data_IF_216258526121
#
_entry.id   IF_216258526121
#
_cell.length_a   1.000
_cell.length_b   1.000
_cell.length_c   1.000
_cell.angle_alpha   90.00
_cell.angle_beta   90.00
_cell.angle_gamma   90.00
#
_symmetry.space_group_name_H-M   'P 1'
#
loop_
_entity.id
_entity.type
_entity.pdbx_description
1 polymer ?
#
# COMPACT_ATOMS: atom_id res chain seq x y z
N UNK A 1 -20.21 11.54 -5.50
CA UNK A 1 -19.53 11.89 -5.36
C UNK A 1 -19.43 12.62 -5.13
N UNK A 2 -19.53 12.12 -5.28
CA UNK A 2 -18.45 12.65 -4.62
C UNK A 2 -18.73 12.43 -4.07
N UNK A 3 -18.77 12.74 -4.49
CA UNK A 3 -17.98 13.03 -4.15
C UNK A 3 -18.27 13.92 -3.93
N UNK A 4 -18.48 14.28 -3.59
CA UNK A 4 -18.29 15.10 -3.55
C UNK A 4 -17.73 15.45 -2.25
N UNK A 5 -18.45 15.00 -2.79
CA UNK A 5 -18.35 15.01 -1.57
C UNK A 5 -16.39 15.11 -1.04
N UNK A 6 -15.83 14.40 -1.66
CA UNK A 6 -14.46 14.32 -1.18
C UNK A 6 -13.16 15.04 -0.58
N UNK A 7 -14.45 16.42 -0.22
CA UNK A 7 -13.81 17.66 0.18
C UNK A 7 -13.45 17.60 1.97
N UNK A 8 -13.98 16.35 2.59
CA UNK A 8 -13.61 16.19 3.85
C UNK A 8 -13.17 15.08 4.51
N UNK A 9 -13.10 14.02 3.31
CA UNK A 9 -12.03 13.32 3.23
C UNK A 9 -10.81 13.18 3.37
N UNK A 10 -9.96 12.39 4.13
CA UNK A 10 -8.60 12.17 3.90
C UNK A 10 -8.20 11.56 2.84
N UNK A 11 -7.40 12.39 2.53
CA UNK A 11 -6.73 12.11 0.88
C UNK A 11 -5.63 10.34 1.51
N UNK A 12 -6.08 9.27 1.13
CA UNK A 12 -5.06 8.22 1.70
C UNK A 12 -4.77 7.83 0.63
N UNK A 13 -3.75 7.34 0.24
CA UNK A 13 -2.63 6.82 -0.56
C UNK A 13 -2.26 5.39 0.01
N UNK A 14 -2.53 4.34 -1.51
CA UNK A 14 -1.98 2.58 -1.38
C UNK A 14 -1.04 2.33 -1.85
N UNK A 15 0.12 1.82 -1.91
CA UNK A 15 1.15 1.49 -2.16
C UNK A 15 1.65 -0.02 -1.88
N UNK A 16 2.03 -0.83 -2.82
CA UNK A 16 2.34 -2.26 -3.08
C UNK A 16 3.62 -2.21 -3.91
N UNK A 17 4.50 -3.55 -2.93
CA UNK A 17 5.92 -3.77 -3.89
C UNK A 17 5.48 -4.71 -5.00
N UNK A 18 6.22 -5.01 -5.62
CA UNK A 18 6.12 -5.88 -6.78
C UNK A 18 7.00 -7.14 -6.80
N UNK A 19 6.44 -8.10 -7.17
CA UNK A 19 7.35 -9.56 -7.30
C UNK A 19 6.43 -10.66 -7.67
N UNK A 20 7.09 -11.88 -7.46
CA UNK A 20 6.69 -13.12 -8.06
C UNK A 20 6.44 -14.00 -6.81
N UNK A 21 6.13 -13.56 -5.43
CA UNK A 21 5.64 -14.71 -4.23
C UNK A 21 4.17 -13.85 -3.81
N UNK A 22 4.07 -14.80 -3.57
CA UNK A 22 2.54 -15.08 -3.14
C UNK A 22 2.11 -13.62 -1.79
N UNK A 23 3.73 -13.26 -1.35
CA UNK A 23 3.27 -11.98 -0.52
C UNK A 23 3.29 -10.72 -1.08
N UNK A 24 3.70 -10.65 -2.15
CA UNK A 24 3.91 -9.36 -3.07
C UNK A 24 2.47 -9.28 -3.53
N UNK A 25 1.93 -10.85 -3.91
CA UNK A 25 0.14 -10.21 -4.88
C UNK A 25 -0.52 -10.11 -3.61
N UNK A 26 -0.30 -10.72 -2.34
CA UNK A 26 -1.46 -9.89 -1.17
C UNK A 26 -1.40 -8.26 -1.24
N UNK A 27 -0.27 -8.47 -0.91
CA UNK A 27 0.31 -6.98 -0.84
C UNK A 27 -0.86 -5.61 -2.25
N UNK A 28 -0.40 -6.13 -3.59
CA UNK A 28 -0.82 -5.53 -4.86
C UNK A 28 -2.63 -6.13 -4.35
N UNK A 29 -3.22 -7.14 -4.13
CA UNK A 29 -4.57 -7.31 -4.16
C UNK A 29 -5.01 -6.47 -3.16
N UNK A 30 -4.80 -6.82 -2.19
CA UNK A 30 -4.93 -5.52 -1.10
C UNK A 30 -4.86 -4.50 -1.41
N UNK A 31 -4.25 -3.54 -1.30
CA UNK A 31 -4.39 -2.41 -2.39
C UNK A 31 -5.16 -1.65 -2.93
N UNK A 32 -5.39 -2.54 -3.81
CA UNK A 32 -6.55 -2.46 -5.09
C UNK A 32 -8.28 -2.56 -4.63
N UNK A 33 -7.98 -3.91 -3.34
CA UNK A 33 -9.53 -3.77 -2.76
C UNK A 33 -9.87 -2.89 -1.55
N UNK A 34 -8.71 -1.89 -1.45
CA UNK A 34 -8.69 -0.42 -0.24
C UNK A 34 -9.60 0.54 -1.48
N UNK A 35 -8.58 0.53 -2.80
CA UNK A 35 -9.55 1.47 -3.22
C UNK A 35 -10.72 1.07 -4.04
N UNK A 36 -11.19 -0.32 -4.20
CA UNK A 36 -12.45 -0.47 -4.59
C UNK A 36 -13.27 -0.62 -3.34
N UNK A 37 -12.97 -0.12 -2.33
CA UNK A 37 -13.99 -0.14 -1.09
C UNK A 37 -14.22 1.50 -1.02
N UNK A 38 -13.19 2.52 -1.57
CA UNK A 38 -13.17 3.70 -1.44
C UNK A 38 -12.45 4.57 -0.54
N UNK A 39 -11.54 3.46 0.05
CA UNK A 39 -10.88 3.97 1.61
C UNK A 39 -9.76 4.79 1.41
N UNK A 40 -9.69 4.78 -0.35
CA UNK A 40 -8.44 5.37 -0.70
C UNK A 40 -8.22 5.39 -2.34
N UNK A 41 -7.26 5.32 -2.78
CA UNK A 41 -6.61 5.11 -4.07
C UNK A 41 -4.96 4.48 -4.33
N UNK A 42 -5.05 3.56 -4.93
CA UNK A 42 -3.75 3.06 -5.04
C UNK A 42 -2.94 3.71 -5.84
N UNK A 43 -2.06 4.28 -5.66
CA UNK A 43 -0.76 5.20 -6.52
C UNK A 43 0.18 4.64 -6.89
N UNK A 44 1.13 4.73 -7.57
CA UNK A 44 1.95 4.45 -8.28
C UNK A 44 3.35 4.46 -7.40
N UNK A 45 3.80 3.25 -7.11
CA UNK A 45 4.96 3.18 -6.72
C UNK A 45 5.91 3.18 -7.04
N UNK A 46 6.06 2.44 -7.96
CA UNK A 46 6.95 2.48 -9.45
C UNK A 46 7.36 3.92 -9.51
N UNK A 47 6.67 5.08 -9.39
CA UNK A 47 6.87 6.71 -10.35
C UNK A 47 7.50 7.01 -8.59
N UNK A 48 7.36 6.88 -7.42
CA UNK A 48 8.02 6.82 -5.86
C UNK A 48 9.93 6.48 -6.25
N UNK A 49 10.02 5.38 -6.76
CA UNK A 49 11.02 4.58 -6.59
C UNK A 49 11.55 5.77 -8.12
N UNK A 50 11.44 5.76 -9.06
CA UNK A 50 11.72 6.49 -10.33
C UNK A 50 12.13 7.95 -9.74
N UNK A 51 11.45 8.57 -8.75
CA UNK A 51 11.48 10.15 -8.48
C UNK A 51 10.77 11.38 -9.35
N UNK A 52 9.77 10.25 -9.57
CA UNK A 52 8.84 11.29 -10.47
C UNK A 52 8.00 12.33 -9.75
N UNK A 53 8.29 13.87 -10.01
CA UNK A 53 8.24 14.95 -9.03
C UNK A 53 6.64 14.89 -8.87
N UNK A 54 6.06 14.65 -9.85
CA UNK A 54 4.56 14.63 -9.33
C UNK A 54 3.68 13.55 -8.62
N UNK A 55 4.78 12.64 -8.76
CA UNK A 55 4.07 11.26 -7.99
C UNK A 55 4.89 11.39 -6.44
N UNK A 56 6.21 11.83 -6.78
CA UNK A 56 6.43 12.25 -5.18
C UNK A 56 5.28 13.21 -4.72
N UNK A 57 5.89 14.36 -5.16
CA UNK A 57 4.70 15.61 -4.47
C UNK A 57 3.85 15.15 -3.65
N UNK A 58 2.61 14.23 -4.73
CA UNK A 58 0.94 13.83 -4.25
C UNK A 58 1.89 13.07 -3.15
N UNK A 59 2.43 12.25 -2.80
CA UNK A 59 2.25 11.54 -1.52
C UNK A 59 2.65 12.48 -0.79
N UNK A 60 3.39 13.08 -0.88
CA UNK A 60 4.36 14.41 0.24
C UNK A 60 3.03 15.08 1.14
N UNK A 61 1.65 15.49 0.10
CA UNK A 61 0.72 15.96 0.42
C UNK A 61 -0.21 15.38 0.65
N UNK A 62 -0.21 13.94 1.08
CA UNK A 62 -1.20 13.04 1.07
C UNK A 62 -1.65 12.96 2.46
N UNK A 63 -2.90 13.05 3.23
CA UNK A 63 -3.11 12.78 4.53
C UNK A 63 -2.14 11.52 5.61
N UNK A 64 -2.37 10.44 4.29
CA UNK A 64 -1.83 8.99 4.85
C UNK A 64 -1.38 8.65 3.51
N UNK A 65 0.10 7.65 3.91
CA UNK A 65 0.32 6.58 3.08
C UNK A 65 0.44 5.48 3.37
N UNK A 66 -0.54 4.41 2.87
CA UNK A 66 -0.28 3.44 3.48
C UNK A 66 0.62 2.10 2.81
N UNK A 67 1.98 1.95 3.32
CA UNK A 67 3.01 1.03 2.06
C UNK A 67 2.39 -0.68 2.51
N UNK A 68 2.55 -1.31 1.51
CA UNK A 68 2.37 -2.70 1.86
C UNK A 68 3.21 -3.35 1.00
N UNK A 69 3.99 -3.90 1.90
CA UNK A 69 5.34 -4.44 1.85
C UNK A 69 5.00 -5.98 2.26
N UNK A 70 5.67 -6.99 0.76
CA UNK A 70 5.02 -8.19 0.82
C UNK A 70 6.03 -8.99 2.03
N UNK A 71 7.64 -8.79 2.21
CA UNK A 71 8.57 -9.28 2.89
C UNK A 71 9.92 -8.70 3.46
N UNK A 72 10.43 -9.39 4.23
CA UNK A 72 11.25 -8.31 5.31
C UNK A 72 12.74 -7.15 3.73
N UNK A 73 12.05 -7.47 2.96
CA UNK A 73 13.42 -6.46 1.70
C UNK A 73 12.76 -5.34 1.89
N UNK A 74 11.32 -4.99 2.31
CA UNK A 74 11.22 -3.28 2.50
C UNK A 74 11.70 -3.06 1.12
N UNK A 75 11.35 -3.11 -0.31
CA UNK A 75 11.04 -2.85 -1.10
C UNK A 75 10.24 -1.17 -1.29
N UNK A 76 8.90 -1.29 -0.91
CA UNK A 76 8.63 -0.19 -0.55
C UNK A 76 8.71 1.16 0.33
N UNK A 77 9.18 0.33 1.22
CA UNK A 77 9.56 1.49 2.48
C UNK A 77 10.99 2.10 2.26
N UNK A 78 11.99 1.26 1.30
CA UNK A 78 12.95 2.25 0.67
C UNK A 78 12.69 2.99 -0.32
N UNK A 79 11.72 2.74 -1.22
CA UNK A 79 11.60 3.62 -2.30
C UNK A 79 11.03 5.00 -1.30
N UNK A 80 9.98 4.97 -0.28
CA UNK A 80 9.68 5.94 0.36
C UNK A 80 10.75 6.58 0.97
N UNK A 81 11.62 5.88 1.74
CA UNK A 81 12.44 6.36 2.74
C UNK A 81 13.71 7.45 1.77
N UNK A 82 14.34 6.45 0.33
CA UNK A 82 15.28 7.49 -0.85
C UNK A 82 14.53 8.48 -1.20
N UNK A 83 13.03 8.47 -1.62
CA UNK A 83 12.42 9.44 -2.21
C UNK A 83 11.99 10.88 -0.99
N UNK A 84 12.74 10.69 0.23
CA UNK A 84 12.55 11.25 1.09
C UNK A 84 11.38 11.82 2.00
N UNK A 85 10.05 10.67 2.04
CA UNK A 85 8.77 10.89 2.04
C UNK A 85 8.96 10.00 3.39
N UNK A 86 8.47 10.51 4.60
CA UNK A 86 8.25 10.26 6.12
C UNK A 86 7.15 9.93 6.63
N UNK A 87 5.87 10.44 5.99
CA UNK A 87 5.15 10.07 6.16
C UNK A 87 4.08 9.51 5.86
N UNK A 88 4.35 7.83 6.62
CA UNK A 88 3.81 6.15 5.54
C UNK A 88 3.85 5.76 6.86
N UNK A 89 3.00 4.80 6.71
CA UNK A 89 2.81 3.14 7.37
C UNK A 89 2.89 2.54 6.99
N UNK A 90 4.00 1.40 7.49
CA UNK A 90 4.24 0.28 6.60
C UNK A 90 3.21 -0.58 7.28
N UNK A 91 2.91 -1.93 6.32
CA UNK A 91 2.29 -2.76 6.23
C UNK A 91 3.28 -4.06 5.83
N UNK A 92 3.81 -5.08 6.60
CA UNK A 92 4.61 -6.03 6.17
C UNK A 92 3.43 -7.20 6.30
N UNK A 93 3.75 -8.11 5.10
CA UNK A 93 2.70 -9.10 4.99
C UNK A 93 3.02 -10.23 5.30
N UNK A 94 4.69 -10.36 5.94
CA UNK A 94 4.98 -11.56 6.76
C UNK A 94 4.93 -11.05 7.81
N UNK A 95 4.71 -10.44 8.59
CA UNK A 95 4.30 -9.88 9.93
C UNK A 95 3.09 -10.37 10.21
N UNK A 96 1.87 -10.80 9.39
CA UNK A 96 0.87 -11.35 9.57
C UNK A 96 0.66 -12.69 9.60
N UNK A 97 1.91 -13.88 9.26
CA UNK A 97 2.01 -14.78 9.85
C UNK A 97 2.18 -15.76 8.61
N UNK A 98 2.12 -14.75 7.71
CA UNK A 98 2.45 -15.35 5.99
C UNK A 98 3.89 -15.75 5.62
N UNK A 99 3.91 -16.92 5.02
CA UNK A 99 5.29 -17.16 4.81
C UNK A 99 5.19 -17.12 2.96
N UNK A 100 6.43 -16.46 2.55
CA UNK A 100 7.00 -15.92 1.43
C UNK A 100 7.26 -17.40 0.31
N UNK A 101 6.92 -17.22 -0.38
CA UNK A 101 6.77 -18.31 -1.34
C UNK A 101 6.64 -18.28 -2.77
N UNK A 102 7.94 -17.83 -3.40
CA UNK A 102 8.11 -17.10 -4.80
C UNK A 102 7.37 -18.31 -5.96
N UNK A 103 6.50 -17.57 -7.05
CA UNK A 103 5.67 -18.49 -7.45
C UNK A 103 4.43 -18.90 -7.55
N UNK A 104 4.10 -18.71 -5.77
CA UNK A 104 2.48 -19.15 -5.63
C UNK A 104 1.73 -18.19 -5.28
N UNK A 105 0.46 -18.63 -5.80
CA UNK A 105 -0.45 -17.44 -5.79
C UNK A 105 -0.98 -17.35 -4.55
N UNK A 106 -1.20 -15.82 -4.85
CA UNK A 106 -2.06 -15.55 -3.19
C UNK A 106 -3.94 -16.04 -3.44
N UNK A 107 -4.06 -16.44 -2.17
CA UNK A 107 -5.09 -17.04 -1.57
C UNK A 107 -6.11 -15.57 -1.08
N UNK A 108 -7.66 -15.91 -1.41
CA UNK A 108 -8.29 -15.11 -0.97
C UNK A 108 -8.58 -14.24 0.30
N UNK A 109 -8.21 -15.56 1.73
CA UNK A 109 -8.52 -15.65 2.48
C UNK A 109 -6.87 -14.31 3.10
N UNK A 110 -6.02 -14.70 2.43
CA UNK A 110 -4.54 -13.60 3.00
C UNK A 110 -5.02 -12.78 2.33
N UNK A 111 -5.28 -12.16 1.30
CA UNK A 111 -5.66 -11.04 0.89
C UNK A 111 -6.97 -10.28 2.60
N UNK A 112 -7.55 -10.75 2.46
CA UNK A 112 -8.58 -10.52 3.90
C UNK A 112 -8.02 -10.01 5.06
N UNK A 113 -6.87 -10.92 4.93
CA UNK A 113 -6.26 -10.65 6.24
C UNK A 113 -5.33 -9.18 6.16
N UNK A 114 -4.96 -8.87 5.13
CA UNK A 114 -4.04 -7.98 4.72
C UNK A 114 -4.68 -6.37 4.95
N UNK A 115 -6.43 -6.83 4.25
CA UNK A 115 -7.31 -5.76 3.89
C UNK A 115 -7.67 -5.32 5.10
N UNK A 116 -7.77 -6.44 5.94
CA UNK A 116 -8.48 -6.43 7.49
C UNK A 116 -7.01 -5.14 8.21
N UNK A 117 -6.05 -5.54 8.34
CA UNK A 117 -5.10 -5.01 8.88
C UNK A 117 -4.85 -3.33 8.30
N UNK A 118 -5.12 -3.05 7.40
CA UNK A 118 -5.26 -2.07 6.46
C UNK A 118 -6.56 -1.02 7.36
N UNK A 119 -7.36 -1.33 7.02
CA UNK A 119 -8.74 -0.69 8.07
C UNK A 119 -8.47 -0.90 9.04
N UNK A 120 -7.95 -1.78 10.25
CA UNK A 120 -7.54 -1.28 11.67
C UNK A 120 -6.69 -0.33 11.26
N UNK A 121 -5.62 -0.35 10.48
CA UNK A 121 -4.98 1.32 11.03
C UNK A 121 -5.08 2.60 10.57
N UNK A 122 -6.24 2.46 9.45
CA UNK A 122 -7.24 3.31 9.26
C UNK A 122 -7.91 3.66 9.80
N UNK A 123 -8.30 3.25 10.75
CA UNK A 123 -9.77 3.37 11.87
C UNK A 123 -8.93 4.46 13.08
N UNK A 124 -7.15 4.24 13.15
CA UNK A 124 -7.32 4.81 14.06
C UNK A 124 -6.54 6.03 14.14
#
# INVERSE_FOLDING_TARGET
MSECCGDSKKKVLFYSCSGGANVAEVADKAARQLMDEGLGIMWCLAGIGAGVDMIVQKAKEADANIVLDGCPVDCAKKCFDNAGISNYTQIKITDLGMEKVKGVRATDAQVAQAVAKAKELLEE
#
